data_IF_916501897406
#
_entry.id   IF_916501897406
#
_cell.length_a   1.000
_cell.length_b   1.000
_cell.length_c   1.000
_cell.angle_alpha   90.00
_cell.angle_beta   90.00
_cell.angle_gamma   90.00
#
_symmetry.space_group_name_H-M   'P 1'
#
loop_
_entity.id
_entity.type
_entity.pdbx_description
1 polymer ?
#
# COMPACT_ATOMS: atom_id res chain seq x y z
N UNK A 1 1.16 30.40 9.00
CA UNK A 1 1.88 30.27 8.28
C UNK A 1 3.24 30.15 8.41
N UNK A 2 3.53 28.72 8.79
CA UNK A 2 5.27 27.91 8.68
C UNK A 2 5.02 26.65 8.03
N UNK A 3 6.51 26.19 6.93
CA UNK A 3 6.58 25.30 6.78
C UNK A 3 8.04 24.43 7.43
N UNK A 4 7.96 23.33 7.49
CA UNK A 4 9.10 22.54 7.98
C UNK A 4 9.48 21.85 6.91
N UNK A 5 10.63 22.23 6.12
CA UNK A 5 11.80 21.41 5.57
C UNK A 5 11.21 20.57 4.95
N UNK A 6 11.84 20.17 3.77
CA UNK A 6 12.23 19.20 2.74
C UNK A 6 13.47 18.72 3.26
N UNK A 7 13.44 17.47 3.94
CA UNK A 7 15.01 16.79 3.86
C UNK A 7 15.01 16.07 2.95
N UNK A 8 15.93 16.88 2.01
CA UNK A 8 16.97 15.77 0.83
C UNK A 8 17.62 15.12 1.61
N UNK A 9 17.65 13.47 1.12
CA UNK A 9 19.18 12.75 0.80
C UNK A 9 19.55 11.53 2.11
N UNK A 10 19.11 10.71 1.97
CA UNK A 10 20.25 10.17 1.71
C UNK A 10 20.13 9.46 0.16
N UNK A 11 20.06 9.67 -0.89
CA UNK A 11 20.55 8.82 -2.31
C UNK A 11 21.62 9.34 -2.73
N UNK A 12 22.28 9.95 -2.61
CA UNK A 12 24.51 10.20 -3.20
C UNK A 12 25.07 9.03 -3.10
N UNK A 13 25.03 8.44 -2.06
CA UNK A 13 25.90 7.68 -1.23
C UNK A 13 25.65 5.89 -2.26
N UNK A 14 24.61 5.45 -2.39
CA UNK A 14 24.43 4.17 -3.21
C UNK A 14 24.62 4.09 -4.39
N UNK A 15 24.78 5.38 -5.36
CA UNK A 15 25.08 5.09 -7.24
C UNK A 15 26.52 5.08 -6.76
N UNK A 16 27.09 5.55 -6.51
CA UNK A 16 28.54 5.31 -6.72
C UNK A 16 29.36 4.18 -6.26
N UNK A 17 28.92 3.50 -5.61
CA UNK A 17 29.70 2.28 -5.06
C UNK A 17 28.72 1.05 -5.67
N UNK A 18 28.48 1.12 -7.02
CA UNK A 18 27.98 0.19 -7.98
C UNK A 18 28.31 0.37 -9.55
N UNK A 19 28.84 1.86 -9.70
CA UNK A 19 29.69 1.74 -10.58
C UNK A 19 31.57 1.90 -10.63
N UNK A 20 31.80 1.38 -8.82
CA UNK A 20 33.15 1.23 -8.46
C UNK A 20 33.17 -0.32 -8.08
N UNK A 21 32.19 -0.65 -8.22
CA UNK A 21 32.47 -2.18 -8.33
C UNK A 21 32.34 -2.99 -9.53
N UNK A 22 31.32 -2.05 -10.52
CA UNK A 22 31.46 -2.71 -11.99
C UNK A 22 32.93 -2.35 -13.00
N UNK A 23 33.27 -1.04 -12.13
CA UNK A 23 34.87 -0.70 -13.19
C UNK A 23 35.95 -1.95 -12.05
N UNK A 24 35.45 -2.74 -10.84
CA UNK A 24 36.68 -3.09 -10.47
C UNK A 24 36.63 -4.80 -11.04
N UNK A 25 34.92 -4.65 -11.11
CA UNK A 25 34.92 -6.46 -11.77
C UNK A 25 35.66 -6.49 -13.36
N UNK A 26 35.47 -5.11 -14.03
CA UNK A 26 36.00 -5.13 -15.55
C UNK A 26 37.30 -4.70 -15.46
N UNK A 27 37.77 -4.16 -14.58
CA UNK A 27 39.80 -4.50 -14.19
C UNK A 27 40.12 -5.48 -13.64
N UNK A 28 39.23 -6.21 -12.89
CA UNK A 28 39.36 -7.69 -12.23
C UNK A 28 39.53 -9.19 -13.34
N UNK A 29 38.62 -8.83 -14.30
CA UNK A 29 38.47 -9.41 -15.45
C UNK A 29 39.84 -9.37 -16.52
N UNK A 30 40.43 -8.40 -16.66
CA UNK A 30 40.95 -7.75 -17.41
C UNK A 30 42.35 -8.43 -17.18
N UNK A 31 42.74 -8.81 -15.93
CA UNK A 31 43.96 -9.37 -15.45
C UNK A 31 44.35 -10.83 -15.52
N UNK A 32 42.99 -11.13 -16.10
CA UNK A 32 43.07 -13.15 -16.35
C UNK A 32 42.76 -13.02 -17.44
N UNK A 33 44.40 -13.79 -18.52
CA UNK A 33 44.43 -14.57 -19.61
C UNK A 33 42.99 -15.68 -19.64
N UNK A 34 42.10 -15.91 -19.46
CA UNK A 34 41.24 -16.24 -19.71
C UNK A 34 40.14 -16.17 -20.24
N UNK A 35 39.87 -14.81 -21.05
CA UNK A 35 38.56 -14.60 -21.85
C UNK A 35 39.30 -14.14 -23.62
N UNK A 36 39.99 -15.64 -23.60
CA UNK A 36 39.94 -16.42 -24.88
C UNK A 36 39.17 -17.15 -25.52
N UNK A 37 37.47 -17.29 -24.75
CA UNK A 37 37.04 -18.45 -25.40
C UNK A 37 35.45 -17.56 -25.70
N UNK A 38 34.92 -16.89 -26.78
CA UNK A 38 33.66 -16.77 -27.71
C UNK A 38 32.46 -17.19 -26.68
N UNK A 39 32.23 -18.17 -25.95
CA UNK A 39 31.45 -19.07 -25.21
C UNK A 39 30.97 -18.35 -23.83
N UNK A 40 32.05 -17.28 -22.88
CA UNK A 40 31.93 -16.90 -21.54
C UNK A 40 30.92 -15.65 -22.07
N UNK A 41 31.41 -15.53 -23.06
CA UNK A 41 30.34 -13.76 -22.96
C UNK A 41 28.82 -13.75 -23.78
N UNK A 42 28.64 -15.46 -24.58
CA UNK A 42 27.04 -15.58 -24.36
C UNK A 42 26.24 -16.16 -23.51
N UNK A 43 27.10 -16.75 -22.90
CA UNK A 43 26.65 -16.96 -21.34
C UNK A 43 26.38 -15.79 -20.13
N UNK A 44 27.12 -15.24 -20.17
CA UNK A 44 26.85 -13.84 -19.18
C UNK A 44 26.04 -12.79 -20.03
N UNK A 45 25.88 -13.14 -21.11
CA UNK A 45 24.73 -11.88 -21.72
C UNK A 45 23.25 -12.00 -21.60
N UNK A 46 23.30 -13.83 -21.85
CA UNK A 46 21.80 -14.49 -21.08
C UNK A 46 21.74 -14.89 -20.06
N UNK A 47 22.66 -14.84 -19.00
CA UNK A 47 22.16 -14.67 -17.54
C UNK A 47 21.81 -12.79 -17.37
N UNK A 48 22.39 -11.62 -17.52
CA UNK A 48 22.02 -10.70 -17.33
C UNK A 48 20.33 -10.81 -18.31
N UNK A 49 20.49 -11.04 -19.59
CA UNK A 49 18.84 -11.19 -19.61
C UNK A 49 17.71 -11.71 -19.50
N UNK A 50 18.18 -12.93 -18.39
CA UNK A 50 16.99 -13.63 -17.53
C UNK A 50 16.78 -12.67 -16.89
N UNK A 51 18.03 -12.22 -16.07
CA UNK A 51 17.65 -11.68 -14.74
C UNK A 51 17.03 -10.27 -14.57
N UNK A 52 17.11 -9.87 -15.93
CA UNK A 52 16.19 -8.48 -16.00
C UNK A 52 14.92 -9.44 -16.45
N UNK A 53 14.71 -10.19 -16.83
CA UNK A 53 13.40 -10.30 -17.08
C UNK A 53 12.48 -11.32 -16.13
N UNK A 54 13.39 -11.89 -14.98
CA UNK A 54 12.80 -12.14 -13.91
C UNK A 54 12.59 -10.75 -12.96
N UNK A 55 13.41 -10.25 -13.14
CA UNK A 55 13.06 -8.79 -12.31
C UNK A 55 11.94 -7.85 -12.89
N UNK A 56 11.57 -7.74 -13.99
CA UNK A 56 10.61 -7.52 -14.29
C UNK A 56 9.19 -8.08 -14.50
N UNK A 57 9.18 -9.32 -14.30
CA UNK A 57 8.00 -10.49 -13.98
C UNK A 57 7.67 -10.03 -12.24
N UNK A 58 8.90 -9.93 -11.68
CA UNK A 58 8.69 -9.95 -10.15
C UNK A 58 7.94 -8.40 -9.74
N UNK A 59 8.48 -7.55 -10.70
CA UNK A 59 7.68 -6.04 -11.04
C UNK A 59 6.28 -6.36 -11.18
N UNK A 60 5.84 -7.08 -12.00
CA UNK A 60 4.79 -6.82 -12.90
C UNK A 60 3.99 -7.59 -11.58
N UNK A 61 4.08 -8.41 -10.95
CA UNK A 61 3.56 -9.27 -9.68
C UNK A 61 3.20 -8.23 -9.23
N UNK A 62 3.98 -7.78 -8.70
CA UNK A 62 3.90 -5.97 -7.87
C UNK A 62 2.32 -5.33 -8.70
N UNK A 63 1.57 -5.24 -9.83
CA UNK A 63 0.50 -4.47 -10.28
C UNK A 63 -0.49 -4.42 -9.15
N UNK A 64 -0.51 -5.37 -8.27
CA UNK A 64 -1.08 -5.11 -7.31
C UNK A 64 -0.49 -4.64 -6.15
N UNK A 65 0.84 -3.81 -6.05
CA UNK A 65 1.52 -3.40 -4.95
C UNK A 65 1.42 -2.00 -5.83
N UNK A 66 1.08 -1.80 -7.11
CA UNK A 66 1.77 -0.43 -7.64
C UNK A 66 0.16 0.54 -7.53
N UNK A 67 -1.16 -0.14 -6.73
CA UNK A 67 -2.14 0.96 -6.00
C UNK A 67 -1.71 1.80 -4.75
N UNK A 68 -0.12 1.33 -4.09
CA UNK A 68 0.06 2.02 -2.46
C UNK A 68 0.93 2.74 -2.77
N UNK A 69 2.08 2.88 -3.68
CA UNK A 69 3.57 3.70 -3.82
C UNK A 69 2.98 5.34 -3.65
N UNK A 70 2.15 5.97 -3.11
CA UNK A 70 1.90 7.44 -3.00
C UNK A 70 1.79 8.08 -4.04
N UNK A 71 1.60 7.32 -5.62
CA UNK A 71 1.71 8.16 -7.17
C UNK A 71 0.53 8.15 -7.44
N UNK A 72 -0.38 7.33 -7.13
CA UNK A 72 -1.68 7.08 -7.50
C UNK A 72 -2.50 8.95 -7.40
N UNK A 73 -2.20 9.47 -6.91
CA UNK A 73 -2.46 11.30 -6.47
C UNK A 73 -1.99 12.23 -7.26
N UNK A 74 -0.98 12.10 -8.45
CA UNK A 74 -0.50 13.15 -8.91
C UNK A 74 -0.64 12.91 -10.28
N UNK A 75 -1.89 13.46 -11.22
CA UNK A 75 -2.45 13.92 -12.36
C UNK A 75 -1.24 14.70 -12.41
N UNK A 76 -0.27 14.52 -13.03
CA UNK A 76 1.13 15.62 -13.61
C UNK A 76 -0.35 17.20 -14.65
N UNK A 77 -1.30 16.36 -15.54
CA UNK A 77 -2.08 17.47 -16.07
C UNK A 77 -3.10 18.15 -14.70
N UNK A 78 -3.01 18.38 -13.49
CA UNK A 78 -4.50 18.85 -12.86
C UNK A 78 -3.84 18.58 -11.00
N UNK A 79 -3.26 19.81 -10.58
CA UNK A 79 -2.87 19.86 -9.37
C UNK A 79 -4.31 19.37 -8.44
N UNK A 80 -4.84 18.76 -8.65
CA UNK A 80 -6.26 18.14 -8.10
C UNK A 80 -5.94 16.89 -7.19
N UNK A 81 -5.53 16.85 -6.29
CA UNK A 81 -5.73 15.56 -5.46
C UNK A 81 -6.77 14.79 -5.42
N UNK A 82 -7.65 13.70 -6.58
CA UNK A 82 -8.49 12.95 -6.70
C UNK A 82 -8.69 12.18 -5.54
N UNK A 83 -9.08 12.03 -4.28
CA UNK A 83 -8.81 11.04 -3.32
C UNK A 83 -9.25 9.78 -3.95
N UNK A 84 -8.75 8.98 -3.74
CA UNK A 84 -8.61 7.28 -3.77
C UNK A 84 -9.80 6.49 -3.07
N UNK A 85 -10.58 5.82 -4.01
CA UNK A 85 -12.08 5.14 -3.08
C UNK A 85 -11.85 4.49 -1.59
N UNK A 86 -10.33 3.94 -1.31
CA UNK A 86 -10.70 3.96 0.08
C UNK A 86 -10.37 4.98 0.93
N UNK A 87 -9.41 6.06 0.37
CA UNK A 87 -9.71 7.45 0.73
C UNK A 87 -10.83 8.11 1.38
N UNK A 88 -11.74 8.05 0.34
CA UNK A 88 -13.18 8.83 0.22
C UNK A 88 -14.23 7.84 1.54
N UNK A 89 -14.00 6.52 1.52
CA UNK A 89 -14.37 5.93 2.32
C UNK A 89 -13.73 5.81 3.70
N UNK A 90 -12.95 6.23 4.08
CA UNK A 90 -12.29 6.39 5.76
C UNK A 90 -12.77 7.75 5.72
N UNK A 91 -12.49 8.80 4.98
CA UNK A 91 -13.19 9.97 4.78
C UNK A 91 -14.29 10.13 5.82
N UNK A 92 -15.68 9.10 4.71
CA UNK A 92 -16.94 8.99 5.21
C UNK A 92 -17.29 8.52 6.43
N UNK A 93 -15.94 7.38 7.21
CA UNK A 93 -16.56 7.02 7.89
C UNK A 93 -15.93 7.89 9.19
N UNK A 94 -14.81 8.80 9.45
CA UNK A 94 -14.89 10.04 10.08
C UNK A 94 -15.75 11.06 10.50
N UNK A 95 -16.63 11.22 9.19
CA UNK A 95 -17.81 12.23 9.21
C UNK A 95 -19.25 11.32 9.98
N UNK A 96 -19.32 10.80 9.53
CA UNK A 96 -19.78 9.85 10.43
C UNK A 96 -20.02 9.43 11.40
N UNK A 97 -18.12 9.79 12.15
CA UNK A 97 -18.01 8.70 13.96
C UNK A 97 -18.34 10.79 14.63
N UNK A 98 -17.83 11.33 13.77
CA UNK A 98 -17.76 12.99 14.39
C UNK A 98 -19.90 13.46 14.72
N UNK A 99 -20.35 12.92 13.44
CA UNK A 99 -21.58 13.35 13.49
C UNK A 99 -22.27 12.22 14.61
N UNK A 100 -22.01 11.09 14.37
CA UNK A 100 -23.23 10.62 15.86
C UNK A 100 -22.10 10.23 17.43
N UNK A 101 -21.05 10.47 17.24
CA UNK A 101 -19.97 11.30 18.58
C UNK A 101 -19.75 9.61 18.87
N UNK A 102 -19.26 8.95 17.97
CA UNK A 102 -18.35 7.34 17.91
C UNK A 102 -17.60 7.32 18.32
N UNK A 103 -17.46 6.05 19.38
CA UNK A 103 -16.28 5.93 19.83
C UNK A 103 -15.13 5.31 18.74
N UNK A 104 -13.82 5.85 18.94
CA UNK A 104 -12.44 4.92 17.69
C UNK A 104 -13.21 3.32 17.20
N UNK A 105 -13.86 2.00 18.34
CA UNK A 105 -14.31 0.90 18.32
C UNK A 105 -15.52 0.91 17.89
N UNK A 106 -16.45 1.76 17.97
CA UNK A 106 -17.43 1.57 17.28
C UNK A 106 -17.69 2.23 15.79
N UNK A 107 -16.48 3.41 15.52
CA UNK A 107 -16.11 3.41 13.95
C UNK A 107 -15.58 2.47 13.06
N UNK A 108 -14.27 1.75 13.98
CA UNK A 108 -14.08 0.28 12.99
C UNK A 108 -14.75 -0.60 12.93
N UNK A 109 -15.99 -0.90 13.83
CA UNK A 109 -17.09 -1.75 13.49
C UNK A 109 -18.10 -1.45 12.51
N UNK A 110 -18.50 -0.04 12.74
CA UNK A 110 -19.24 0.58 11.68
C UNK A 110 -18.50 0.75 10.08
N UNK A 111 -17.04 0.83 9.72
CA UNK A 111 -16.25 0.49 8.56
C UNK A 111 -16.44 -0.98 8.22
N UNK A 112 -16.35 -1.54 9.10
CA UNK A 112 -16.64 -3.17 8.60
C UNK A 112 -17.67 -3.75 8.42
N UNK A 113 -18.84 -3.68 8.95
CA UNK A 113 -20.61 -3.37 8.66
C UNK A 113 -20.44 -3.05 6.86
N UNK A 114 -20.52 -1.61 7.29
CA UNK A 114 -20.32 -0.78 5.71
C UNK A 114 -19.72 -2.17 4.57
N UNK A 115 -18.41 -2.16 4.74
CA UNK A 115 -18.14 -3.96 3.94
C UNK A 115 -18.41 -4.90 4.34
N UNK A 116 -19.79 -4.93 4.38
CA UNK A 116 -20.58 -6.10 4.34
C UNK A 116 -20.01 -7.44 5.31
N UNK A 117 -19.01 -7.40 6.23
CA UNK A 117 -18.66 -8.18 7.10
C UNK A 117 -19.62 -8.69 8.03
N UNK A 118 -19.63 -9.91 8.56
CA UNK A 118 -20.65 -10.75 9.47
C UNK A 118 -19.99 -10.55 10.51
N UNK A 119 -20.29 -10.85 11.76
CA UNK A 119 -20.19 -10.22 13.27
C UNK A 119 -18.94 -11.49 13.93
N UNK A 120 -18.73 -12.35 13.02
CA UNK A 120 -17.64 -13.39 12.96
C UNK A 120 -16.00 -13.14 12.83
N UNK A 121 -16.27 -12.49 11.15
CA UNK A 121 -14.93 -12.05 10.44
C UNK A 121 -14.76 -10.49 11.51
N UNK A 122 -15.74 -9.48 11.77
CA UNK A 122 -15.45 -8.54 12.50
C UNK A 122 -14.61 -8.96 13.59
N UNK A 123 -14.94 -9.80 14.48
CA UNK A 123 -14.14 -10.89 15.51
C UNK A 123 -13.11 -11.37 15.41
N UNK A 124 -12.73 -11.72 13.96
CA UNK A 124 -11.58 -12.11 13.67
C UNK A 124 -10.56 -11.13 13.33
N UNK A 125 -10.79 -9.90 12.47
CA UNK A 125 -10.24 -9.24 11.97
C UNK A 125 -10.00 -8.05 12.60
N UNK A 126 -10.94 -7.42 14.05
CA UNK A 126 -10.45 -7.10 15.27
C UNK A 126 -9.86 -7.76 16.62
N UNK A 127 -9.86 -8.95 16.67
CA UNK A 127 -9.23 -9.79 17.43
C UNK A 127 -10.08 -9.47 18.93
N UNK A 128 -11.34 -9.72 18.73
CA UNK A 128 -12.51 -9.66 19.30
C UNK A 128 -13.16 -11.08 19.70
N UNK A 129 -14.21 -11.08 20.94
CA UNK A 129 -15.00 -12.34 21.05
C UNK A 129 -16.24 -11.89 20.24
N UNK A 130 -16.90 -12.39 19.89
CA UNK A 130 -18.57 -12.22 19.47
C UNK A 130 -19.32 -11.38 19.90
N UNK A 131 -18.97 -12.07 21.33
CA UNK A 131 -20.18 -11.55 22.73
C UNK A 131 -19.38 -9.86 22.56
N UNK A 132 -18.17 -9.71 22.69
CA UNK A 132 -17.72 -8.23 22.64
C UNK A 132 -18.14 -7.26 21.13
N UNK A 133 -18.20 -7.91 20.14
CA UNK A 133 -18.29 -7.20 19.24
C UNK A 133 -20.09 -7.24 19.00
N UNK A 134 -21.19 -8.38 19.58
CA UNK A 134 -22.53 -7.91 19.35
C UNK A 134 -22.87 -6.82 20.58
N UNK A 135 -22.14 -6.53 21.58
CA UNK A 135 -21.96 -5.46 22.73
C UNK A 135 -22.14 -4.29 21.84
N UNK A 136 -20.63 -4.47 20.88
CA UNK A 136 -20.10 -2.69 20.22
C UNK A 136 -21.48 -2.62 19.52
N UNK A 137 -22.20 -3.63 18.59
CA UNK A 137 -22.88 -3.54 17.56
C UNK A 137 -24.16 -3.11 18.29
N UNK A 138 -24.37 -3.31 19.21
CA UNK A 138 -25.39 -2.93 20.11
C UNK A 138 -25.40 -1.02 20.55
N UNK A 139 -24.55 -1.31 20.75
CA UNK A 139 -24.29 0.62 21.41
C UNK A 139 -23.95 1.56 19.85
N UNK A 140 -22.82 0.76 18.89
CA UNK A 140 -23.32 1.33 17.43
C UNK A 140 -24.45 1.96 16.87
N UNK A 141 -25.54 0.75 16.92
CA UNK A 141 -27.08 1.11 16.60
C UNK A 141 -27.68 2.21 17.58
N UNK A 142 -27.44 2.30 18.89
CA UNK A 142 -28.09 3.23 19.97
C UNK A 142 -28.00 4.47 19.23
N UNK A 143 -26.62 4.57 19.21
CA UNK A 143 -26.14 6.05 18.68
C UNK A 143 -25.99 6.38 17.41
N UNK A 144 -26.30 5.40 15.99
CA UNK A 144 -26.69 6.05 14.55
C UNK A 144 -28.07 6.41 14.63
N UNK A 145 -28.73 5.47 15.32
CA UNK A 145 -30.17 5.17 14.68
C UNK A 145 -31.17 4.64 13.88
N UNK A 146 -30.27 4.29 12.74
CA UNK A 146 -30.53 2.77 12.16
C UNK A 146 -30.41 1.85 12.82
N UNK A 147 -31.49 0.46 12.44
CA UNK A 147 -31.84 -0.27 13.61
C UNK A 147 -31.25 -1.87 12.35
N UNK A 148 -30.58 -1.59 11.53
CA UNK A 148 -30.55 -2.65 10.54
C UNK A 148 -29.00 -2.55 10.19
N UNK A 149 -28.27 -3.58 9.90
CA UNK A 149 -26.83 -3.81 9.10
C UNK A 149 -27.18 -2.91 7.51
N UNK A 150 -28.36 -3.01 6.95
CA UNK A 150 -28.73 -2.41 5.78
C UNK A 150 -28.71 -1.24 5.86
N UNK A 151 -29.11 -0.76 6.76
CA UNK A 151 -29.32 0.89 7.08
C UNK A 151 -27.90 1.52 7.15
N UNK A 152 -27.04 0.62 7.92
CA UNK A 152 -25.69 1.48 7.99
C UNK A 152 -24.58 1.23 6.99
N UNK A 153 -25.29 0.56 5.72
CA UNK A 153 -24.60 0.28 4.81
C UNK A 153 -25.20 1.39 3.58
N UNK A 154 -26.61 2.07 3.86
CA UNK A 154 -26.94 2.67 3.01
C UNK A 154 -26.53 4.21 3.50
N UNK A 155 -25.80 4.52 4.46
CA UNK A 155 -25.34 5.37 5.00
C UNK A 155 -24.09 5.78 3.89
N UNK A 156 -23.16 5.07 3.55
CA UNK A 156 -21.97 4.69 2.34
C UNK A 156 -22.12 5.05 1.35
N UNK A 157 -23.52 4.56 0.79
CA UNK A 157 -24.29 4.22 -0.42
C UNK A 157 -24.72 5.57 -0.98
N UNK A 158 -25.06 6.71 -0.26
CA UNK A 158 -25.87 8.19 -0.51
C UNK A 158 -24.66 9.05 -1.28
#
# INVERSE_FOLDING_TARGET
MRLPACACLPSRASSEGALFAGVMIRRSLQESDLLSSQSFFIGTALADIVLVLVCMVIWMSEKSVNGDWGASGLSLADRLHVPGPHERFMTRCDDLATRYELTARETEIMGLIAQRKSRAEIGQELFLSQTTVKTHVRHLYAKLAPHSKTDVIALFEE
#
